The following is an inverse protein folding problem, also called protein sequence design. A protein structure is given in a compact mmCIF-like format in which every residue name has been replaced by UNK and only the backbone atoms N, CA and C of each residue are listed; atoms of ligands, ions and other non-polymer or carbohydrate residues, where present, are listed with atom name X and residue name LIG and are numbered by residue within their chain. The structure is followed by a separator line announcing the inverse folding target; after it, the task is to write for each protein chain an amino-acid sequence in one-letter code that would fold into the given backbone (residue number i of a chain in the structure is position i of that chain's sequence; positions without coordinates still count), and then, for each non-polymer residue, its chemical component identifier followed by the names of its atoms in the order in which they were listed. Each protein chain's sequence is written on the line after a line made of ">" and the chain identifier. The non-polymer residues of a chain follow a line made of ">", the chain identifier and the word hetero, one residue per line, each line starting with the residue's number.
data_IF_553655739223
#
_entry.id   IF_553655739223
#
_cell.length_a   1.000
_cell.length_b   1.000
_cell.length_c   1.000
_cell.angle_alpha   90.00
_cell.angle_beta   90.00
_cell.angle_gamma   90.00
#
_symmetry.space_group_name_H-M   'P 1'
#
loop_
_entity.id
_entity.type
_entity.pdbx_description
1 polymer ?
#
# COMPACT_ATOMS: atom_id res chain seq x y z
N UNK A 1 -4.11 16.09 2.57
CA UNK A 1 -5.55 15.26 1.65
C UNK A 1 -5.79 13.97 1.68
N UNK A 2 -6.84 13.53 2.28
CA UNK A 2 -7.03 11.88 2.32
C UNK A 2 -7.39 11.46 0.93
N UNK A 3 -6.33 11.37 0.18
CA UNK A 3 -6.77 11.03 -0.85
C UNK A 3 -6.93 9.07 -0.96
N UNK A 4 -7.87 9.14 -0.49
CA UNK A 4 -8.19 7.05 -0.64
C UNK A 4 -8.59 6.66 -2.41
N UNK A 5 -8.05 5.80 -3.00
CA UNK A 5 -8.90 5.67 -4.38
C UNK A 5 -10.05 4.97 -4.02
N UNK A 6 -11.17 5.16 -4.88
CA UNK A 6 -12.39 4.23 -5.51
C UNK A 6 -12.01 2.83 -5.30
N UNK A 7 -12.65 2.64 -3.91
CA UNK A 7 -12.73 1.24 -3.29
C UNK A 7 -12.82 -0.31 -3.95
N UNK A 8 -13.88 0.31 -5.17
CA UNK A 8 -14.68 -0.48 -5.87
C UNK A 8 -13.36 -1.10 -7.19
N UNK A 9 -12.49 0.21 -7.37
CA UNK A 9 -11.31 -0.11 -8.41
C UNK A 9 -10.35 -0.54 -7.82
N UNK A 10 -9.91 -0.65 -6.74
CA UNK A 10 -8.55 -1.14 -6.50
C UNK A 10 -8.69 -2.42 -5.45
N UNK A 11 -10.07 -2.67 -5.39
CA UNK A 11 -10.34 -3.62 -4.81
C UNK A 11 -10.16 -4.95 -6.29
N UNK A 12 -10.41 -5.04 -7.26
CA UNK A 12 -9.91 -5.31 -8.36
C UNK A 12 -8.34 -5.20 -8.61
N UNK A 13 -8.01 -4.55 -8.52
CA UNK A 13 -6.19 -4.70 -8.60
C UNK A 13 -5.24 -5.45 -7.82
N UNK A 14 -4.47 -5.76 -8.55
CA UNK A 14 -3.01 -6.83 -7.48
C UNK A 14 -2.53 -5.83 -6.71
N UNK A 15 -2.46 -6.47 -5.17
CA UNK A 15 -1.75 -6.22 -4.10
C UNK A 15 -0.71 -5.57 -4.89
N UNK A 16 0.88 -6.02 -5.57
CA UNK A 16 1.65 -6.08 -6.12
C UNK A 16 1.54 -4.71 -6.76
N UNK A 17 0.26 -4.02 -7.93
CA UNK A 17 0.46 -3.00 -8.71
C UNK A 17 0.07 -1.84 -7.48
N UNK A 18 -0.75 -1.87 -6.52
CA UNK A 18 -1.01 -0.93 -5.62
C UNK A 18 0.30 -1.13 -4.73
N UNK A 19 1.02 -1.83 -4.71
CA UNK A 19 2.14 -1.59 -4.00
C UNK A 19 3.66 -0.46 -4.80
N UNK A 20 3.37 -0.68 -5.68
CA UNK A 20 4.33 -0.09 -6.80
C UNK A 20 3.88 1.36 -7.14
N UNK A 21 2.22 1.66 -6.61
CA UNK A 21 1.83 2.99 -7.15
C UNK A 21 1.87 3.77 -5.97
N UNK A 22 1.79 3.14 -4.78
CA UNK A 22 2.31 3.32 -3.25
C UNK A 22 3.84 4.33 -3.50
N UNK A 23 4.40 3.27 -3.76
CA UNK A 23 5.99 3.27 -4.21
C UNK A 23 6.08 4.69 -4.76
N UNK A 24 5.76 4.56 -6.07
CA UNK A 24 5.28 5.34 -6.90
C UNK A 24 5.20 7.33 -6.03
N UNK A 25 4.14 6.95 -5.61
CA UNK A 25 3.55 8.27 -4.90
C UNK A 25 4.59 8.51 -3.96
N UNK A 26 5.38 8.43 -2.98
CA UNK A 26 5.90 8.46 -2.32
C UNK A 26 7.32 9.06 -2.96
N UNK A 27 8.01 8.23 -4.19
CA UNK A 27 8.57 8.77 -4.63
C UNK A 27 8.66 10.19 -5.36
N UNK A 28 7.31 10.49 -6.34
CA UNK A 28 6.87 11.49 -7.06
C UNK A 28 7.04 13.19 -5.62
N UNK A 29 6.64 12.73 -4.44
CA UNK A 29 6.61 13.24 -3.33
C UNK A 29 8.24 13.83 -3.02
N UNK A 30 9.51 12.76 -3.59
CA UNK A 30 10.84 13.15 -2.90
C UNK A 30 11.14 12.49 -1.94
N UNK A 31 10.20 11.28 -1.07
CA UNK A 31 10.13 11.01 0.28
C UNK A 31 10.74 9.63 0.01
N UNK A 32 11.80 9.26 0.90
CA UNK A 32 12.47 8.11 1.01
C UNK A 32 11.82 7.06 1.01
N UNK A 33 11.29 6.24 0.17
CA UNK A 33 10.72 4.71 0.70
C UNK A 33 11.40 3.36 1.15
N UNK A 34 11.64 4.20 2.40
CA UNK A 34 11.59 3.00 3.65
C UNK A 34 10.35 2.52 4.07
N UNK A 35 10.76 1.37 4.83
CA UNK A 35 9.98 0.17 4.71
C UNK A 35 8.35 0.92 5.55
N UNK A 36 8.03 1.24 7.12
CA UNK A 36 7.42 2.01 7.66
C UNK A 36 6.75 3.03 6.38
N UNK A 37 7.17 3.70 5.49
CA UNK A 37 6.79 4.79 5.30
C UNK A 37 5.89 4.46 3.83
N UNK A 38 6.08 3.03 3.10
CA UNK A 38 5.84 2.37 2.26
C UNK A 38 4.30 1.39 2.65
N UNK A 39 4.52 1.30 4.15
CA UNK A 39 3.86 0.28 4.64
C UNK A 39 2.05 1.30 5.09
N UNK A 40 2.66 2.74 5.61
CA UNK A 40 1.55 3.59 5.57
C UNK A 40 0.97 4.66 4.68
N UNK A 41 2.05 4.03 3.32
CA UNK A 41 1.09 5.41 2.11
C UNK A 41 0.37 3.88 1.50
N UNK A 42 0.48 2.67 1.38
CA UNK A 42 -0.24 1.38 1.19
C UNK A 42 -1.38 1.35 2.10
N UNK A 43 -1.71 0.97 3.25
CA UNK A 43 -3.10 1.54 4.12
C UNK A 43 -3.25 3.14 3.69
N UNK A 44 -3.06 3.97 3.82
CA UNK A 44 -3.55 5.24 3.48
C UNK A 44 -4.62 5.10 2.17
N UNK A 45 -4.00 4.93 1.28
CA UNK A 45 -4.27 4.87 -0.07
C UNK A 45 -5.39 3.78 -0.42
N UNK A 46 -4.78 2.65 -0.14
CA UNK A 46 -5.74 1.28 -0.05
C UNK A 46 -6.40 0.61 1.27
N UNK A 47 -6.81 1.18 2.61
CA UNK A 47 -7.13 0.41 3.26
C UNK A 47 -7.60 -1.06 3.84
N UNK A 48 -8.60 -1.24 2.65
CA UNK A 48 -9.36 -2.21 2.93
C UNK A 48 -8.70 -3.75 2.46
N UNK A 49 -7.68 -3.25 1.23
CA UNK A 49 -6.89 -4.39 0.69
C UNK A 49 -5.69 -4.55 1.48
N UNK A 50 -4.61 -3.06 2.33
CA UNK A 50 -3.59 -3.23 3.04
C UNK A 50 -4.04 -3.22 4.69
N UNK A 51 -5.03 -3.61 5.59
CA UNK A 51 -5.80 -3.75 6.72
C UNK A 51 -5.22 -5.43 7.39
N UNK A 52 -5.14 -5.50 8.50
CA UNK A 52 -5.55 -6.29 9.21
C UNK A 52 -6.54 -6.94 8.80
N UNK A 53 -7.30 -8.04 8.85
CA UNK A 53 -8.28 -8.97 8.46
C UNK A 53 -9.63 -8.92 10.14
N UNK A 54 -8.88 -8.43 10.82
CA UNK A 54 -9.89 -8.48 12.10
C UNK A 54 -9.46 -7.04 12.67
N UNK A 55 -8.70 -6.63 12.72
CA UNK A 55 -8.57 -5.01 12.79
C UNK A 55 -8.00 -4.39 12.43
N UNK A 56 -9.13 -3.66 10.99
CA UNK A 56 -8.97 -3.29 10.47
C UNK A 56 -8.06 -1.48 9.96
N UNK A 57 -8.25 -1.23 11.26
CA UNK A 57 -7.69 0.00 11.61
C UNK A 57 -6.37 0.09 12.11
N UNK A 58 -5.65 -0.96 11.82
CA UNK A 58 -4.40 -1.18 11.82
C UNK A 58 -3.79 -1.63 9.91
N UNK A 59 -2.19 -1.81 9.72
CA UNK A 59 -1.74 -1.66 8.70
C UNK A 59 -1.16 -3.35 8.58
N UNK A 60 -1.28 -3.76 8.27
CA UNK A 60 -0.77 -5.37 7.58
C UNK A 60 0.46 -4.78 6.90
N UNK A 61 1.39 -4.87 7.30
CA UNK A 61 3.14 -5.05 7.22
C UNK A 61 3.23 -5.99 6.77
N UNK A 62 3.08 -7.23 7.52
CA UNK A 62 3.39 -8.72 6.83
C UNK A 62 3.33 -8.85 5.02
N UNK A 63 2.02 -8.63 4.79
CA UNK A 63 1.02 -8.66 3.40
C UNK A 63 2.36 -7.50 2.64
N UNK A 64 2.98 -6.23 3.19
CA UNK A 64 3.35 -4.95 2.43
C UNK A 64 4.39 -5.80 2.26
N UNK A 65 5.55 -6.36 2.83
CA UNK A 65 6.65 -6.98 2.90
C UNK A 65 7.30 -8.15 1.80
N UNK A 66 5.49 -8.93 1.66
CA UNK A 66 5.45 -10.43 0.75
C UNK A 66 5.82 -9.28 -0.70
N UNK A 67 4.65 -8.33 -0.78
CA UNK A 67 4.38 -7.83 -2.47
C UNK A 67 5.49 -7.05 -2.53
N UNK A 68 7.02 -6.37 -1.64
CA UNK A 68 7.69 -5.53 -2.05
C UNK A 68 8.55 -6.86 -2.66
N UNK A 69 8.97 -7.95 -2.22
CA UNK A 69 9.45 -9.06 -2.30
C UNK A 69 9.11 -9.29 -4.16
N UNK A 70 8.29 -9.19 -4.00
CA UNK A 70 7.43 -9.72 -5.44
C UNK A 70 7.83 -8.73 -6.18
N UNK A 71 7.88 -7.08 -5.91
CA UNK A 71 8.09 -6.60 -7.27
C UNK A 71 9.97 -6.54 -7.38
N UNK A 72 10.78 -7.31 -7.08
CA UNK A 72 11.83 -7.92 -7.46
C UNK A 72 12.14 -8.94 -8.34
N UNK A 73 11.26 -9.37 -8.75
CA UNK A 73 11.28 -10.62 -9.74
C UNK A 73 10.46 -10.16 -11.15
#
# INVERSE_FOLDING_TARGET
>A
MNNSFDENIYTSVSLTKLTILAISKIAENGEECAYERVIKECFTLFPKRFSLQRYPEWPDGARVKIEILRCRD
#
